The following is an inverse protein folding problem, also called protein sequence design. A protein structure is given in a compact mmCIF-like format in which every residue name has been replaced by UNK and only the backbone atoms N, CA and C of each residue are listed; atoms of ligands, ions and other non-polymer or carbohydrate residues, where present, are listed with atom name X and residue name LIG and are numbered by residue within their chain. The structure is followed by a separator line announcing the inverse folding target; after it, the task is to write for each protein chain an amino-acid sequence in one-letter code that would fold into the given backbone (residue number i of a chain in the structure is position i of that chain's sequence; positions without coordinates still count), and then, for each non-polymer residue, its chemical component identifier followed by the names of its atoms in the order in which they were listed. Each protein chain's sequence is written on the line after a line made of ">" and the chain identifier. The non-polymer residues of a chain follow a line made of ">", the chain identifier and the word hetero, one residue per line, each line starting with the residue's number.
data_IF_323891222676
#
_entry.id   IF_323891222676
#
_cell.length_a   1.000
_cell.length_b   1.000
_cell.length_c   1.000
_cell.angle_alpha   90.00
_cell.angle_beta   90.00
_cell.angle_gamma   90.00
#
_symmetry.space_group_name_H-M   'P 1'
#
loop_
_entity.id
_entity.type
_entity.pdbx_description
1 polymer ?
#
# COMPACT_ATOMS: atom_id res chain seq x y z
N UNK A 1 3.89 -17.46 26.95
CA UNK A 1 2.73 -17.42 25.76
C UNK A 1 3.58 -17.78 24.43
N UNK A 2 3.20 -18.90 24.10
CA UNK A 2 4.05 -19.29 22.65
C UNK A 2 3.39 -18.29 21.78
N UNK A 3 4.44 -17.21 20.94
CA UNK A 3 4.09 -16.43 20.09
C UNK A 3 3.75 -17.49 18.45
N UNK A 4 2.53 -16.74 18.04
CA UNK A 4 1.88 -17.43 17.30
C UNK A 4 3.17 -17.77 15.98
N UNK A 5 3.05 -18.72 14.97
CA UNK A 5 3.73 -18.92 13.77
C UNK A 5 3.44 -17.58 12.59
N UNK A 6 4.87 -17.07 11.66
CA UNK A 6 3.98 -15.48 11.17
C UNK A 6 3.47 -16.13 10.20
N UNK A 7 3.41 -17.21 9.62
CA UNK A 7 2.64 -17.55 8.50
C UNK A 7 0.80 -17.46 8.87
N UNK A 8 0.37 -17.79 10.49
CA UNK A 8 -0.88 -17.93 10.99
C UNK A 8 -1.33 -16.42 11.16
N UNK A 9 0.02 -15.69 11.63
CA UNK A 9 -0.52 -13.97 11.99
C UNK A 9 -0.95 -13.15 10.72
N UNK A 10 0.16 -13.67 9.28
CA UNK A 10 -0.37 -12.77 8.06
C UNK A 10 -1.49 -13.18 7.51
N UNK A 11 -1.91 -14.72 7.45
CA UNK A 11 -3.06 -15.16 6.87
C UNK A 11 -4.75 -14.45 8.26
N UNK A 12 -4.01 -14.26 9.19
CA UNK A 12 -5.45 -13.55 10.13
C UNK A 12 -5.30 -12.06 9.79
N UNK A 13 -4.58 -11.57 9.79
CA UNK A 13 -4.39 -9.67 8.72
C UNK A 13 -5.12 -10.16 7.80
N UNK A 14 -4.84 -11.38 6.87
CA UNK A 14 -5.32 -10.74 5.39
C UNK A 14 -7.11 -11.33 5.33
N UNK A 15 -7.29 -12.10 6.56
CA UNK A 15 -9.43 -12.47 6.95
C UNK A 15 -9.44 -11.27 7.21
N UNK A 16 -9.37 -9.80 7.80
CA UNK A 16 -9.70 -8.83 7.83
C UNK A 16 -10.24 -7.99 6.75
N UNK A 17 -9.51 -8.75 5.62
CA UNK A 17 -9.78 -7.43 4.63
C UNK A 17 -11.38 -7.76 4.02
N UNK A 18 -11.75 -8.55 4.60
CA UNK A 18 -13.52 -9.51 3.97
C UNK A 18 -14.51 -8.37 4.91
N UNK A 19 -14.00 -7.94 6.34
CA UNK A 19 -15.50 -7.04 6.82
C UNK A 19 -14.55 -5.55 6.57
N UNK A 20 -14.13 -4.71 5.71
CA UNK A 20 -13.45 -3.49 5.48
C UNK A 20 -14.91 -3.69 4.32
N UNK A 21 -16.04 -2.45 4.67
CA UNK A 21 -16.66 -2.02 3.47
C UNK A 21 -16.10 -1.20 2.60
N UNK A 22 -16.31 -1.86 1.22
CA UNK A 22 -15.83 -0.76 0.15
C UNK A 22 -16.72 -0.33 -0.72
N UNK A 23 -17.19 0.55 -0.60
CA UNK A 23 -18.37 1.57 -1.84
C UNK A 23 -17.90 1.11 -2.98
N UNK A 24 -18.26 0.40 -3.37
CA UNK A 24 -18.32 -0.02 -5.28
C UNK A 24 -16.67 0.60 -5.92
N UNK A 25 -16.12 0.07 -4.83
CA UNK A 25 -14.12 1.04 -4.92
C UNK A 25 -13.03 -0.32 -5.79
N UNK A 26 -12.64 -0.27 -7.09
CA UNK A 26 -12.11 -1.12 -7.49
C UNK A 26 -10.46 -1.07 -6.94
N UNK A 27 -10.40 -0.55 -6.35
CA UNK A 27 -8.94 -0.62 -5.47
C UNK A 27 -8.95 -1.86 -4.12
N UNK A 28 -7.37 -2.32 -4.49
CA UNK A 28 -7.35 -3.84 -3.49
C UNK A 28 -7.76 -3.01 -1.39
N UNK A 29 -8.14 -4.11 -1.22
CA UNK A 29 -8.45 -3.66 0.24
C UNK A 29 -6.79 -3.85 0.92
N UNK A 30 -6.04 -4.47 0.50
CA UNK A 30 -5.01 -4.64 1.05
C UNK A 30 -3.55 -4.18 -0.12
N UNK A 31 -3.05 -3.72 0.82
CA UNK A 31 -1.20 -3.76 0.08
C UNK A 31 -0.43 -3.88 1.23
N UNK A 32 0.05 -4.88 0.52
CA UNK A 32 2.00 -6.10 0.79
C UNK A 32 2.50 -4.92 1.21
N UNK A 33 3.61 -4.32 1.64
CA UNK A 33 4.79 -3.51 0.97
C UNK A 33 5.78 -4.86 1.00
N UNK A 34 6.78 -4.68 0.01
CA UNK A 34 7.83 -5.22 -0.35
C UNK A 34 9.03 -4.23 -0.21
N UNK A 35 10.20 -4.63 0.33
CA UNK A 35 11.24 -4.10 0.10
C UNK A 35 12.41 -5.57 -0.12
N UNK A 36 13.82 -5.86 -0.60
CA UNK A 36 14.31 -6.78 -0.53
C UNK A 36 14.85 -7.70 0.51
N UNK A 37 14.59 -7.24 1.27
CA UNK A 37 14.48 -8.30 2.75
C UNK A 37 13.71 -8.73 2.83
N UNK A 38 12.31 -8.52 2.40
CA UNK A 38 11.05 -9.29 3.23
C UNK A 38 10.81 -10.00 1.98
N UNK A 39 11.10 -9.83 0.60
CA UNK A 39 10.50 -11.07 -0.75
C UNK A 39 11.07 -12.38 -0.69
N UNK A 40 10.30 -13.37 -0.39
CA UNK A 40 10.54 -14.92 -0.31
C UNK A 40 9.50 -15.61 -1.13
N UNK A 41 9.01 -15.64 -2.19
CA UNK A 41 8.33 -16.36 -3.17
C UNK A 41 7.69 -17.51 -2.33
N UNK A 42 8.79 -18.54 -1.94
CA UNK A 42 8.08 -19.81 -1.25
C UNK A 42 7.33 -19.42 -0.14
N UNK A 43 7.40 -18.31 0.46
CA UNK A 43 6.55 -17.97 1.89
C UNK A 43 5.96 -17.90 1.45
N UNK A 44 5.08 -17.02 0.32
CA UNK A 44 4.16 -16.25 -0.13
C UNK A 44 2.94 -16.97 -0.91
N UNK A 45 3.66 -18.19 -1.54
CA UNK A 45 2.96 -19.47 -1.84
C UNK A 45 2.05 -20.07 -1.18
N UNK A 46 2.38 -19.95 -0.06
CA UNK A 46 1.82 -20.64 1.23
C UNK A 46 0.58 -20.28 1.60
N UNK A 47 0.58 -18.78 1.37
CA UNK A 47 -0.55 -18.18 1.86
C UNK A 47 -1.54 -18.09 1.10
N UNK A 48 -3.48 -17.99 1.66
CA UNK A 48 -4.46 -17.92 1.23
C UNK A 48 -4.55 -16.29 1.02
N UNK A 49 -4.02 -15.57 -0.38
CA UNK A 49 -3.83 -14.19 -0.14
C UNK A 49 -5.45 -13.56 -0.92
N UNK A 50 -6.04 -13.13 -0.21
CA UNK A 50 -7.47 -12.40 -1.01
C UNK A 50 -7.24 -11.81 -2.52
N UNK A 51 -8.10 -11.41 -3.54
CA UNK A 51 -7.61 -11.28 -5.04
C UNK A 51 -7.70 -9.65 -4.71
N UNK A 52 -8.04 -9.31 -3.87
CA UNK A 52 -8.27 -7.92 -3.35
C UNK A 52 -7.19 -7.52 -2.74
N UNK A 53 -6.12 -8.08 -3.13
CA UNK A 53 -4.69 -7.94 -2.68
C UNK A 53 -3.34 -7.14 -3.62
N UNK A 54 -2.98 -6.28 -3.17
CA UNK A 54 -2.19 -5.37 -4.20
C UNK A 54 -0.12 -5.92 -3.37
N UNK A 55 0.24 -6.21 -4.17
CA UNK A 55 1.87 -5.77 -3.43
C UNK A 55 2.30 -4.64 -4.06
N UNK A 56 3.55 -3.70 -3.19
CA UNK A 56 3.91 -2.73 -3.66
C UNK A 56 5.74 -3.01 -3.30
N UNK A 57 6.12 -2.89 -5.09
CA UNK A 57 7.93 -2.78 -4.44
C UNK A 57 8.12 -1.59 -4.15
N UNK A 58 8.65 -1.75 -2.97
CA UNK A 58 9.41 0.15 -2.51
C UNK A 58 10.88 0.00 -2.20
N UNK A 59 11.70 -1.31 -2.39
CA UNK A 59 12.65 -1.44 -2.74
C UNK A 59 13.48 -0.07 -3.92
N UNK A 60 14.07 0.74 -3.48
CA UNK A 60 14.45 2.03 -3.98
C UNK A 60 16.34 1.32 -4.92
N UNK A 61 16.70 1.08 -3.87
CA UNK A 61 18.59 0.89 -4.04
C UNK A 61 19.38 -0.71 -4.43
N UNK A 62 17.87 -1.44 -5.32
CA UNK A 62 18.63 -2.65 -5.41
C UNK A 62 19.04 -2.70 -6.57
N UNK A 63 20.38 -3.18 -7.22
CA UNK A 63 21.28 -4.00 -8.26
C UNK A 63 20.09 -4.35 -9.17
N UNK A 64 19.42 -5.54 -8.78
CA UNK A 64 18.17 -6.44 -9.94
C UNK A 64 16.71 -5.56 -9.88
N UNK A 65 16.59 -4.87 -9.47
CA UNK A 65 14.93 -4.02 -9.41
C UNK A 65 14.21 -4.90 -10.05
N UNK A 66 14.66 -4.42 -11.61
CA UNK A 66 13.76 -4.71 -12.97
C UNK A 66 13.10 -6.44 -12.67
N UNK A 67 14.11 -6.96 -12.29
CA UNK A 67 14.29 -8.68 -12.47
C UNK A 67 13.65 -9.22 -11.23
N UNK A 68 13.65 -8.35 -9.89
CA UNK A 68 12.90 -8.98 -8.62
C UNK A 68 11.24 -8.48 -9.19
N UNK A 69 11.13 -6.76 -9.84
CA UNK A 69 10.13 -6.62 -10.03
C UNK A 69 8.86 -7.58 -11.62
N UNK A 70 9.85 -7.95 -12.27
CA UNK A 70 9.42 -9.66 -13.45
C UNK A 70 9.10 -10.38 -12.61
N UNK A 71 9.57 -11.31 -10.93
CA UNK A 71 9.14 -12.17 -10.55
C UNK A 71 8.30 -12.00 -10.03
N UNK A 72 8.21 -10.61 -8.57
CA UNK A 72 6.71 -10.64 -8.33
C UNK A 72 5.75 -10.38 -9.56
N UNK A 73 5.44 -9.43 -10.48
CA UNK A 73 4.76 -9.06 -11.28
C UNK A 73 4.09 -10.91 -11.90
N UNK A 74 4.74 -11.50 -12.46
CA UNK A 74 4.39 -13.18 -12.26
C UNK A 74 3.83 -14.15 -11.21
N UNK A 75 4.57 -13.74 -9.88
CA UNK A 75 3.50 -14.22 -9.19
C UNK A 75 1.95 -13.61 -8.72
N UNK A 76 2.33 -12.06 -8.82
CA UNK A 76 0.79 -11.79 -9.02
C UNK A 76 -0.02 -11.60 -9.83
N UNK A 77 0.42 -11.92 -11.08
CA UNK A 77 -0.23 -12.65 -12.09
C UNK A 77 -1.19 -13.99 -11.99
N UNK A 78 -0.52 -15.03 -11.40
CA UNK A 78 -0.41 -16.29 -11.13
C UNK A 78 -2.02 -16.37 -10.05
N UNK A 79 -1.64 -15.59 -8.93
CA UNK A 79 -2.71 -15.63 -7.99
C UNK A 79 -3.65 -14.50 -8.11
N UNK A 80 -4.13 -13.81 -9.36
CA UNK A 80 -4.95 -12.64 -9.91
C UNK A 80 -4.71 -11.29 -8.64
N UNK A 81 -3.56 -10.91 -8.50
CA UNK A 81 -3.20 -9.72 -7.51
C UNK A 81 -2.95 -9.25 -8.62
N UNK A 82 -2.72 -7.77 -8.43
CA UNK A 82 -2.03 -6.38 -8.23
C UNK A 82 -0.61 -5.94 -8.02
N UNK A 83 0.36 -5.83 -8.96
CA UNK A 83 1.39 -5.32 -8.37
C UNK A 83 1.87 -3.66 -8.94
N UNK A 84 2.61 -2.84 -8.00
CA UNK A 84 2.56 -1.24 -8.00
C UNK A 84 3.91 -1.04 -7.77
N UNK A 85 4.32 -0.20 -8.21
CA UNK A 85 6.13 -0.06 -8.40
C UNK A 85 6.08 1.33 -7.51
N UNK A 86 6.88 1.30 -6.53
CA UNK A 86 7.23 3.01 -5.89
C UNK A 86 8.36 3.25 -7.21
N UNK A 87 8.04 5.47 -7.09
CA UNK A 87 9.12 6.10 -7.67
C UNK A 87 9.24 5.50 -8.78
N UNK A 88 9.51 4.41 -9.75
CA UNK A 88 9.55 4.35 -11.13
C UNK A 88 8.80 3.97 -12.34
N UNK A 89 8.45 5.16 -12.50
CA UNK A 89 7.14 4.94 -13.80
C UNK A 89 7.62 4.40 -15.14
N UNK A 90 9.40 4.53 -15.57
CA UNK A 90 9.49 3.40 -16.37
C UNK A 90 9.66 2.41 -16.25
N UNK A 91 9.85 2.21 -15.12
CA UNK A 91 9.91 0.17 -14.78
C UNK A 91 8.29 0.04 -14.48
N UNK A 92 7.58 0.61 -13.93
CA UNK A 92 6.19 0.04 -13.98
C UNK A 92 5.28 -0.28 -15.50
N UNK A 93 5.83 0.97 -16.89
CA UNK A 93 5.56 0.53 -17.56
C UNK A 93 6.05 -0.59 -18.68
N UNK A 94 7.23 -0.28 -18.09
CA UNK A 94 8.47 -1.29 -19.38
C UNK A 94 7.77 -2.85 -18.46
N UNK A 95 7.59 -3.14 -17.39
CA UNK A 95 6.95 -4.90 -17.05
C UNK A 95 5.62 -5.00 -17.42
N UNK A 96 4.52 -3.66 -17.75
CA UNK A 96 3.41 -3.65 -17.61
C UNK A 96 2.66 -4.18 -15.96
N UNK A 97 3.13 -3.20 -14.88
CA UNK A 97 2.64 -3.02 -14.05
C UNK A 97 0.94 -2.65 -13.40
N UNK A 98 1.13 -3.14 -12.59
CA UNK A 98 -0.98 -2.05 -12.45
C UNK A 98 -0.93 -1.09 -11.96
N UNK A 99 0.19 -0.24 -11.43
CA UNK A 99 -0.05 0.97 -11.55
C UNK A 99 1.37 1.49 -10.70
N UNK A 100 1.35 2.55 -10.19
CA UNK A 100 2.36 3.12 -9.26
C UNK A 100 2.30 3.55 -7.79
N UNK A 101 3.08 4.05 -6.63
CA UNK A 101 3.25 4.50 -5.84
C UNK A 101 4.09 5.17 -5.57
N UNK A 102 3.87 6.86 -5.33
CA UNK A 102 4.69 7.77 -5.00
C UNK A 102 5.03 7.83 -3.91
N UNK A 103 6.03 8.58 -3.01
CA UNK A 103 6.50 9.13 -1.57
C UNK A 103 6.23 10.60 -1.73
N UNK A 104 5.77 10.92 -0.53
CA UNK A 104 5.05 12.22 -0.11
C UNK A 104 6.14 13.19 -0.74
N UNK A 105 7.20 13.05 -0.39
CA UNK A 105 8.60 14.09 -1.62
C UNK A 105 8.04 14.34 -2.74
N UNK A 106 7.50 13.15 -3.72
CA UNK A 106 7.60 13.49 -4.76
C UNK A 106 5.93 13.99 -5.37
N UNK A 107 5.25 14.38 -4.11
CA UNK A 107 3.76 15.25 -4.74
C UNK A 107 4.19 16.03 -4.08
N UNK A 108 4.96 16.81 -2.90
CA UNK A 108 5.29 17.94 -2.51
C UNK A 108 6.26 19.08 -3.89
N UNK A 109 6.89 18.30 -4.35
CA UNK A 109 7.70 19.06 -5.42
C UNK A 109 6.77 18.70 -6.63
N UNK A 110 6.39 19.84 -6.90
CA UNK A 110 5.77 19.98 -7.97
C UNK A 110 6.48 19.80 -9.39
N UNK A 111 7.91 20.00 -9.64
CA UNK A 111 8.63 19.00 -10.94
C UNK A 111 9.08 18.29 -10.79
N UNK A 112 8.83 17.55 -9.76
CA UNK A 112 9.76 15.90 -9.75
C UNK A 112 9.12 14.77 -10.61
N UNK A 113 7.68 15.00 -10.92
CA UNK A 113 6.65 14.37 -11.81
C UNK A 113 6.22 14.91 -12.79
N UNK A 114 5.99 14.75 -14.25
CA UNK A 114 5.16 14.91 -15.30
C UNK A 114 4.03 14.54 -14.80
N UNK A 115 3.24 14.88 -14.42
CA UNK A 115 1.68 14.98 -14.02
C UNK A 115 0.86 14.33 -15.63
N UNK A 116 1.44 15.23 -16.68
CA UNK A 116 0.67 15.02 -17.65
C UNK A 116 0.97 13.29 -18.44
N UNK A 117 2.36 13.25 -18.28
CA UNK A 117 2.95 11.73 -18.83
C UNK A 117 1.88 10.76 -17.92
N UNK A 118 2.44 10.87 -16.77
CA UNK A 118 1.32 9.99 -15.57
C UNK A 118 -0.25 9.82 -15.86
N UNK A 119 -1.17 10.96 -16.23
CA UNK A 119 -2.03 10.76 -16.41
C UNK A 119 -2.86 10.14 -17.93
N UNK A 120 -1.90 10.27 -18.52
CA UNK A 120 -1.50 9.62 -19.66
C UNK A 120 -1.75 7.87 -20.17
N UNK A 121 -0.72 7.37 -19.02
CA UNK A 121 -0.05 6.38 -19.04
C UNK A 121 -1.48 5.70 -17.88
N UNK A 122 -1.94 6.49 -16.95
CA UNK A 122 -2.99 6.34 -16.44
C UNK A 122 -4.60 5.76 -16.99
N UNK A 123 -4.80 6.60 -17.88
CA UNK A 123 -5.94 6.35 -19.08
C UNK A 123 -5.78 5.18 -19.71
N UNK A 124 -4.29 5.02 -20.15
CA UNK A 124 -4.71 4.05 -21.50
C UNK A 124 -4.05 2.46 -20.82
N UNK A 125 -3.77 2.59 -19.48
CA UNK A 125 -3.02 1.58 -19.03
C UNK A 125 -4.25 0.62 -17.68
N UNK A 126 -5.31 1.73 -17.53
CA UNK A 126 -5.83 1.41 -16.18
C UNK A 126 -5.30 1.33 -14.52
N UNK A 127 -4.06 2.11 -14.87
CA UNK A 127 -2.97 2.23 -13.95
C UNK A 127 -4.21 2.34 -12.10
N UNK A 128 -3.14 2.13 -11.19
CA UNK A 128 -3.33 2.49 -9.90
C UNK A 128 -3.08 3.67 -9.49
N UNK A 129 -2.55 4.65 -9.40
CA UNK A 129 -2.21 5.25 -8.56
C UNK A 129 -2.05 6.05 -6.94
N UNK A 130 -0.95 5.89 -6.25
CA UNK A 130 -1.39 5.58 -4.70
C UNK A 130 0.04 6.96 -4.26
N UNK A 131 -0.34 6.82 -3.25
CA UNK A 131 1.26 7.86 -2.65
C UNK A 131 1.11 7.82 -1.26
N UNK A 132 2.27 7.82 -0.36
CA UNK A 132 2.26 8.03 1.08
C UNK A 132 2.22 9.39 1.50
N UNK A 133 1.17 9.45 2.48
CA UNK A 133 1.08 10.95 3.01
C UNK A 133 1.10 10.81 4.85
N UNK A 134 1.74 11.76 5.74
CA UNK A 134 1.76 11.77 6.84
C UNK A 134 1.06 12.97 7.19
N UNK A 135 -0.07 13.72 6.55
CA UNK A 135 -0.41 14.90 7.09
C UNK A 135 -1.58 15.38 6.12
N UNK A 136 -2.76 15.99 7.05
CA UNK A 136 -3.67 16.12 6.40
C UNK A 136 -3.22 16.92 4.95
N UNK A 137 -1.98 18.29 4.83
CA UNK A 137 -1.41 19.00 3.92
C UNK A 137 -1.23 17.81 2.57
N UNK A 138 -0.85 16.58 3.18
CA UNK A 138 -0.41 15.67 1.89
C UNK A 138 -1.55 14.90 0.95
N UNK A 139 -2.60 14.93 1.98
CA UNK A 139 -3.96 14.35 1.64
C UNK A 139 -4.49 15.43 0.64
N UNK A 140 -4.20 16.88 0.63
CA UNK A 140 -4.88 17.94 0.08
C UNK A 140 -3.89 17.78 -1.32
N UNK A 141 -2.32 17.80 -1.39
CA UNK A 141 -1.85 17.81 -2.54
C UNK A 141 -2.03 16.57 -3.53
N UNK A 142 -2.55 15.36 -2.79
CA UNK A 142 -2.94 14.16 -3.55
C UNK A 142 -4.20 14.27 -3.78
N UNK A 143 -5.04 14.90 -3.27
CA UNK A 143 -6.12 14.99 -3.90
C UNK A 143 -6.20 16.24 -5.14
N UNK A 144 -5.32 17.33 -5.49
CA UNK A 144 -4.75 18.21 -6.28
C UNK A 144 -4.47 17.25 -7.97
N UNK A 145 -3.49 16.06 -7.76
CA UNK A 145 -3.00 15.49 -8.72
C UNK A 145 -3.81 14.02 -8.57
N UNK A 146 -4.94 14.67 -8.38
CA UNK A 146 -5.98 13.42 -8.94
C UNK A 146 -5.49 11.89 -8.52
N UNK A 147 -4.67 11.21 -7.43
CA UNK A 147 -4.72 10.05 -6.75
C UNK A 147 -5.27 9.38 -6.74
N UNK A 148 -5.71 8.27 -6.97
CA UNK A 148 -6.49 7.24 -6.61
C UNK A 148 -7.02 7.18 -5.42
N UNK A 149 -5.66 6.78 -4.40
CA UNK A 149 -5.66 6.59 -3.19
C UNK A 149 -4.54 6.96 -1.88
N UNK A 150 -4.37 6.89 -0.53
CA UNK A 150 -3.21 7.54 -0.29
C UNK A 150 -2.91 6.64 1.36
N UNK A 151 -1.62 6.11 1.34
CA UNK A 151 -1.07 5.43 2.52
C UNK A 151 -1.29 6.52 3.55
N UNK A 152 -1.72 6.71 4.58
CA UNK A 152 -1.80 7.53 5.50
C UNK A 152 -1.07 6.72 6.92
N UNK A 153 0.32 7.15 7.46
CA UNK A 153 1.54 6.59 8.03
C UNK A 153 1.76 7.37 8.94
N UNK A 154 2.28 7.59 10.40
CA UNK A 154 2.04 6.13 11.03
C UNK A 154 0.86 5.65 11.64
N UNK A 155 -0.16 4.83 11.19
CA UNK A 155 -1.38 4.67 12.16
C UNK A 155 -1.05 4.12 13.48
N UNK A 156 -0.17 3.10 13.82
CA UNK A 156 0.33 2.78 15.06
C UNK A 156 1.80 2.58 15.24
N UNK A 157 2.58 2.59 16.47
CA UNK A 157 3.51 3.01 16.39
C UNK A 157 4.16 1.51 16.17
N UNK A 158 5.18 1.45 15.55
CA UNK A 158 6.04 0.31 14.81
C UNK A 158 7.28 0.12 15.35
N UNK A 159 7.91 -1.43 15.42
CA UNK A 159 9.27 -1.43 15.47
C UNK A 159 10.32 -0.60 14.49
N UNK A 160 10.23 -0.63 13.67
CA UNK A 160 10.78 0.46 12.58
C UNK A 160 11.19 1.94 13.40
N UNK A 161 10.30 1.81 13.94
CA UNK A 161 9.80 3.70 13.88
C UNK A 161 9.71 3.79 15.54
N UNK A 162 9.80 3.22 16.57
CA UNK A 162 9.48 3.24 18.08
C UNK A 162 8.92 4.56 18.81
N UNK A 163 10.38 5.60 18.35
CA UNK A 163 10.03 7.13 19.10
C UNK A 163 8.78 8.11 17.48
N UNK A 164 8.75 7.70 16.65
CA UNK A 164 7.87 8.54 16.21
C UNK A 164 6.33 8.19 16.63
N UNK A 165 5.98 9.59 16.65
CA UNK A 165 4.39 10.04 17.09
C UNK A 165 3.83 9.34 16.40
N UNK A 166 2.88 8.66 16.20
CA UNK A 166 1.62 8.11 15.42
C UNK A 166 0.18 8.45 15.79
N UNK A 167 -0.68 7.96 14.93
CA UNK A 167 -1.83 9.34 14.83
C UNK A 167 -2.99 8.64 15.59
N UNK A 168 -2.79 7.33 15.82
CA UNK A 168 -4.09 6.58 16.53
C UNK A 168 -4.98 6.54 15.91
N UNK A 169 -6.17 5.50 16.02
CA UNK A 169 -7.81 5.37 15.56
C UNK A 169 -8.43 6.73 15.57
N UNK A 170 -8.64 7.46 16.67
CA UNK A 170 -9.50 8.83 16.39
C UNK A 170 -9.03 9.82 15.68
N UNK A 171 -7.97 9.92 15.42
CA UNK A 171 -7.62 10.66 14.78
C UNK A 171 -7.60 10.38 12.89
N UNK A 172 -6.87 9.40 12.89
CA UNK A 172 -7.30 8.47 11.78
C UNK A 172 -8.47 8.69 11.36
N UNK A 173 -9.91 8.05 12.45
CA UNK A 173 -10.86 8.25 11.75
C UNK A 173 -11.91 10.00 11.43
N UNK A 174 -11.02 10.87 12.23
CA UNK A 174 -11.42 12.14 12.16
C UNK A 174 -10.64 12.81 10.78
N UNK A 175 -9.77 12.06 10.18
CA UNK A 175 -8.98 12.26 8.80
C UNK A 175 -9.47 12.05 7.70
N UNK A 176 -9.98 10.72 7.82
CA UNK A 176 -10.79 10.03 6.76
C UNK A 176 -11.84 10.26 6.73
N UNK A 177 -12.80 11.39 8.08
CA UNK A 177 -14.02 11.87 6.91
C UNK A 177 -13.87 13.29 6.48
N UNK A 178 -12.73 13.67 6.83
CA UNK A 178 -12.21 15.13 6.34
C UNK A 178 -11.65 15.44 4.57
N UNK A 179 -12.17 14.11 4.19
CA UNK A 179 -11.27 13.95 2.83
C UNK A 179 -12.10 13.05 1.74
N UNK A 180 -12.48 13.35 0.67
CA UNK A 180 -12.79 12.46 -0.62
C UNK A 180 -11.67 11.30 -0.92
N UNK A 181 -10.64 11.98 -0.64
CA UNK A 181 -9.54 10.51 -1.18
C UNK A 181 -9.86 9.45 -0.71
N UNK A 182 -9.87 8.37 -0.98
CA UNK A 182 -9.48 6.76 -0.37
C UNK A 182 -8.14 6.47 0.08
N UNK A 183 -8.39 6.70 2.04
CA UNK A 183 -7.70 5.92 2.51
C UNK A 183 -7.18 4.62 2.78
N UNK A 184 -5.86 4.35 3.26
CA UNK A 184 -5.63 3.16 3.27
C UNK A 184 -4.67 3.78 4.71
N UNK A 185 -4.67 2.46 6.06
CA UNK A 185 -3.85 2.95 7.46
C UNK A 185 -2.83 2.32 6.87
N UNK A 186 -1.54 2.78 7.60
CA UNK A 186 -0.40 2.01 7.44
C UNK A 186 0.73 2.31 8.26
N UNK A 187 1.29 1.24 8.99
CA UNK A 187 2.67 1.57 10.13
C UNK A 187 1.67 1.05 11.34
N UNK A 188 2.80 -0.04 11.79
CA UNK A 188 2.63 -0.51 13.34
C UNK A 188 1.14 -1.65 13.36
N UNK A 189 0.63 -2.10 11.86
CA UNK A 189 -0.44 -2.66 12.05
C UNK A 189 -0.01 -4.51 12.40
N UNK A 190 -0.81 -4.86 13.22
CA UNK A 190 -0.41 -6.59 13.70
C UNK A 190 -2.14 -7.03 14.45
N UNK A 191 -2.16 -7.82 14.83
CA UNK A 191 -3.03 -9.04 14.78
C UNK A 191 -3.68 -8.47 16.02
N UNK A 192 -3.56 -7.54 16.72
CA UNK A 192 -3.99 -6.91 18.20
C UNK A 192 -4.81 -6.11 18.21
N UNK A 193 -4.13 -4.96 17.14
CA UNK A 193 -4.70 -3.82 16.66
C UNK A 193 -6.14 -3.21 15.74
N UNK A 194 -5.61 -4.19 14.38
CA UNK A 194 -6.50 -4.37 13.16
C UNK A 194 -7.81 -4.24 13.17
N UNK A 195 -8.23 -5.17 14.39
CA UNK A 195 -9.53 -5.12 14.24
C UNK A 195 -10.12 -3.32 15.04
N UNK A 196 -9.39 -2.39 15.22
CA UNK A 196 -9.63 -1.05 15.57
C UNK A 196 -9.81 -0.85 14.23
N UNK A 197 -9.43 -0.86 13.17
CA UNK A 197 -9.35 -0.33 12.05
C UNK A 197 -10.57 -0.22 11.03
N UNK A 198 -11.29 -1.14 11.66
CA UNK A 198 -12.83 -1.57 11.28
C UNK A 198 -13.91 -0.60 11.66
N UNK A 199 -13.52 0.35 12.51
CA UNK A 199 -14.42 1.23 13.15
C UNK A 199 -14.14 3.04 12.64
N UNK A 200 -13.15 2.17 11.24
CA UNK A 200 -12.92 3.90 10.66
C UNK A 200 -13.69 3.54 9.03
N UNK A 201 -13.68 4.17 8.42
CA UNK A 201 -13.88 4.55 7.20
C UNK A 201 -12.94 4.38 6.16
N UNK A 202 -12.14 4.07 6.26
CA UNK A 202 -10.69 3.40 5.36
C UNK A 202 -10.92 2.43 4.11
N UNK A 203 -10.35 2.65 3.11
CA UNK A 203 -10.85 1.59 2.06
C UNK A 203 -10.21 0.36 1.94
N UNK A 204 -9.24 0.24 2.91
CA UNK A 204 -7.83 -1.33 3.53
C UNK A 204 -6.83 -0.65 3.97
N UNK A 205 -5.65 -1.47 4.24
CA UNK A 205 -4.78 -1.44 5.23
C UNK A 205 -3.68 -2.01 4.25
N UNK A 206 -2.09 -0.79 4.75
CA UNK A 206 -1.10 -1.76 4.19
C UNK A 206 -0.11 -2.41 5.38
N UNK A 207 0.78 -3.17 5.02
CA UNK A 207 1.41 -3.83 5.98
C UNK A 207 2.67 -4.13 5.21
N UNK A 208 4.37 -4.50 5.98
CA UNK A 208 5.24 -4.73 5.72
C UNK A 208 5.50 -6.12 6.26
N UNK A 209 5.25 -6.53 7.35
CA UNK A 209 6.29 -7.46 8.49
C UNK A 209 4.95 -8.04 9.14
N UNK A 210 3.81 -7.48 9.55
CA UNK A 210 2.65 -8.34 10.08
C UNK A 210 2.68 -9.10 11.01
N UNK A 211 3.42 -8.05 11.59
CA UNK A 211 4.14 -8.30 13.03
C UNK A 211 3.00 -8.10 14.35
#
# INVERSE_FOLDING_TARGET
>A
MRSLNPHIKINKLLDYSKAIKTKGNKLPKIIIVFDDKVFNEKKFSKLKIPKETAFLLRSYKIKERKKIAKQLLKFCKMKKLKLLIASDIKLAEDINAHGVHFPEYMIKKKNIINWVIVKNIKLRKNWIITTAVHSLQGIKNAEFFDIDAALLSPVFSSKSHPNKKYLGINKLSKIVKKTKLPIYALGGINIKNIKSLLRTDIIGYAFQRGE
#
